data_IF_809964378810
#
_entry.id   IF_809964378810
#
_cell.length_a   1.000
_cell.length_b   1.000
_cell.length_c   1.000
_cell.angle_alpha   90.00
_cell.angle_beta   90.00
_cell.angle_gamma   90.00
#
_symmetry.space_group_name_H-M   'P 1'
#
loop_
_entity.id
_entity.type
_entity.pdbx_description
1 polymer ?
#
# COMPACT_ATOMS: atom_id res chain seq x y z
N UNK A 1 -56.82 31.51 51.56
CA UNK A 1 -57.34 31.34 50.39
C UNK A 1 -56.93 33.18 49.91
N UNK A 2 -56.00 33.26 48.95
CA UNK A 2 -56.30 34.58 48.12
C UNK A 2 -55.64 34.22 46.46
N UNK A 3 -55.56 34.17 45.78
CA UNK A 3 -55.01 33.90 44.57
C UNK A 3 -54.42 34.76 43.98
N UNK A 4 -52.99 34.93 42.89
CA UNK A 4 -52.09 35.23 42.22
C UNK A 4 -51.52 36.98 41.85
N UNK A 5 -50.60 37.26 41.70
CA UNK A 5 -50.14 37.80 40.52
C UNK A 5 -48.61 37.99 40.56
N UNK A 6 -47.92 37.86 39.18
CA UNK A 6 -46.80 37.61 38.81
C UNK A 6 -45.90 38.59 39.14
N UNK A 7 -44.53 38.20 39.41
CA UNK A 7 -43.26 38.79 38.87
C UNK A 7 -42.60 38.45 38.12
N UNK A 8 -42.13 38.82 37.17
CA UNK A 8 -41.44 39.33 36.06
C UNK A 8 -39.92 38.63 36.70
N UNK A 9 -38.92 37.82 35.36
CA UNK A 9 -37.81 36.85 35.54
C UNK A 9 -36.72 37.12 35.47
N UNK A 10 -35.63 36.84 35.85
CA UNK A 10 -34.59 36.56 35.97
C UNK A 10 -33.78 35.56 35.30
N UNK A 11 -32.87 36.06 34.24
CA UNK A 11 -32.17 34.79 33.19
C UNK A 11 -31.32 34.56 34.65
N UNK A 12 -31.03 33.01 34.60
CA UNK A 12 -30.10 32.56 35.20
C UNK A 12 -29.43 31.70 33.87
N UNK A 13 -27.52 31.68 33.85
CA UNK A 13 -26.75 31.61 32.73
C UNK A 13 -26.82 30.41 33.21
N UNK A 14 -26.84 29.21 31.97
CA UNK A 14 -25.99 28.14 32.15
C UNK A 14 -25.02 28.03 31.99
N UNK A 15 -24.53 27.28 33.24
CA UNK A 15 -22.69 26.98 33.17
C UNK A 15 -22.46 25.45 32.31
N UNK A 16 -22.21 26.01 31.46
CA UNK A 16 -21.38 25.34 30.49
C UNK A 16 -20.31 24.72 31.36
N UNK A 17 -20.02 23.24 31.28
CA UNK A 17 -19.18 22.49 31.74
C UNK A 17 -18.95 21.89 30.06
N UNK A 18 -17.69 22.89 29.50
CA UNK A 18 -17.39 22.28 28.06
C UNK A 18 -15.90 21.42 28.75
N UNK A 19 -15.71 20.29 28.60
CA UNK A 19 -14.68 19.53 28.95
C UNK A 19 -13.76 19.61 27.98
N UNK A 20 -12.94 20.31 27.85
CA UNK A 20 -11.50 20.64 27.46
C UNK A 20 -10.35 19.52 27.31
N UNK A 21 -10.86 18.04 26.68
CA UNK A 21 -9.65 16.91 26.91
C UNK A 21 -8.44 17.65 26.20
N UNK A 22 -7.23 17.45 26.71
CA UNK A 22 -6.29 17.96 26.13
C UNK A 22 -5.93 16.84 24.66
N UNK A 23 -5.73 17.27 23.47
CA UNK A 23 -5.53 16.73 22.54
C UNK A 23 -4.04 16.60 23.13
N UNK A 24 -3.79 15.25 23.15
CA UNK A 24 -2.71 14.07 22.67
C UNK A 24 -1.73 14.50 21.47
N UNK A 25 -0.81 15.43 21.12
CA UNK A 25 -0.68 15.26 20.14
C UNK A 25 0.62 14.53 20.35
N UNK A 26 0.44 13.32 19.59
CA UNK A 26 1.28 12.28 19.33
C UNK A 26 2.30 12.24 18.39
N UNK A 27 3.55 12.80 19.51
CA UNK A 27 4.79 12.48 18.93
C UNK A 27 5.61 11.63 18.07
N UNK A 28 5.18 12.58 17.49
CA UNK A 28 5.96 11.69 15.86
C UNK A 28 7.01 11.24 16.13
N UNK A 29 7.43 10.43 16.69
CA UNK A 29 8.87 9.78 16.60
C UNK A 29 8.82 9.61 15.09
N UNK A 30 10.55 9.80 14.72
CA UNK A 30 10.80 9.59 13.29
C UNK A 30 10.92 7.84 13.27
N UNK A 31 10.16 7.35 12.50
CA UNK A 31 10.14 6.17 11.93
C UNK A 31 11.30 5.89 11.63
N UNK A 32 12.77 5.51 11.41
CA UNK A 32 14.01 5.35 10.54
C UNK A 32 13.40 4.63 9.87
N UNK A 33 13.52 5.03 8.70
CA UNK A 33 13.07 3.98 7.44
C UNK A 33 13.91 2.53 7.27
N UNK A 34 13.93 1.62 7.77
CA UNK A 34 15.00 0.26 7.72
C UNK A 34 14.86 -0.34 6.39
N UNK A 35 16.13 0.29 5.57
CA UNK A 35 16.63 0.53 4.53
C UNK A 35 17.07 -1.28 4.21
N UNK A 36 16.01 -1.80 2.79
CA UNK A 36 16.50 -2.65 2.88
C UNK A 36 17.06 -2.91 1.37
N UNK A 37 17.74 -1.18 0.96
CA UNK A 37 18.34 -1.87 -0.08
C UNK A 37 17.22 -1.89 -1.52
N UNK A 38 15.90 -1.91 -1.31
CA UNK A 38 15.37 -2.30 -2.66
C UNK A 38 14.41 -0.91 -3.43
N UNK A 39 14.91 0.35 -2.65
CA UNK A 39 14.31 1.80 -2.67
C UNK A 39 13.92 2.42 -1.70
N UNK A 40 13.77 3.63 -2.15
CA UNK A 40 12.82 4.56 -1.09
C UNK A 40 11.49 5.07 -1.48
N UNK A 41 10.73 5.22 -0.59
CA UNK A 41 9.17 5.72 -0.61
C UNK A 41 9.66 7.20 -0.35
N UNK A 42 9.26 8.37 -1.19
CA UNK A 42 9.15 9.72 -1.35
C UNK A 42 7.69 9.92 -1.52
N UNK A 43 7.45 10.75 -0.24
CA UNK A 43 5.97 11.08 -0.22
C UNK A 43 6.10 12.84 -0.50
N UNK A 44 4.94 12.31 -1.64
CA UNK A 44 4.65 13.90 -1.72
C UNK A 44 3.44 14.83 -1.59
N UNK A 45 2.40 13.84 -1.34
CA UNK A 45 0.85 14.43 -0.31
C UNK A 45 0.68 13.99 0.28
N UNK A 46 0.46 14.49 1.77
CA UNK A 46 -0.53 13.88 2.84
C UNK A 46 -1.39 12.69 2.77
N UNK A 47 -2.22 13.17 2.11
CA UNK A 47 -3.42 11.92 1.93
C UNK A 47 -2.38 10.44 1.41
N UNK A 48 -1.22 10.17 0.89
CA UNK A 48 -0.65 9.14 1.17
C UNK A 48 -0.20 8.63 2.37
N UNK A 49 -0.16 8.96 3.45
CA UNK A 49 -0.22 8.49 4.48
C UNK A 49 -1.48 7.58 5.03
N UNK A 50 -2.50 8.30 4.67
CA UNK A 50 -3.62 7.00 4.68
C UNK A 50 -3.93 6.07 3.98
N UNK A 51 -2.53 5.94 3.47
CA UNK A 51 -2.77 4.66 2.30
C UNK A 51 -1.75 3.73 2.54
N UNK A 52 -0.60 4.39 2.59
CA UNK A 52 0.72 3.28 3.01
C UNK A 52 1.39 3.96 4.54
N UNK A 53 1.71 2.92 5.42
CA UNK A 53 2.19 2.83 6.64
C UNK A 53 3.14 4.23 6.58
N UNK A 54 3.80 4.65 7.60
CA UNK A 54 5.02 5.52 7.96
C UNK A 54 6.29 4.52 7.91
N UNK A 55 6.55 3.37 8.13
CA UNK A 55 7.24 2.19 9.06
C UNK A 55 6.85 0.99 7.64
N UNK A 56 6.33 1.81 6.10
CA UNK A 56 5.96 0.51 5.21
C UNK A 56 8.36 0.61 4.67
N UNK A 57 8.00 -0.55 4.13
CA UNK A 57 9.42 -0.83 3.51
C UNK A 57 9.31 -1.69 2.18
N UNK A 58 10.33 -1.24 1.18
CA UNK A 58 9.92 -1.69 0.27
C UNK A 58 11.42 -3.23 0.25
N UNK A 59 10.47 -3.98 0.00
CA UNK A 59 11.22 -5.08 -0.07
C UNK A 59 11.23 -5.66 -1.53
N UNK A 60 13.10 -6.37 -1.77
CA UNK A 60 13.46 -6.96 -3.21
C UNK A 60 12.68 -8.67 -2.94
N UNK A 61 11.97 -8.90 -3.49
CA UNK A 61 11.65 -10.38 -3.39
C UNK A 61 12.30 -11.49 -4.15
N UNK A 62 12.99 -11.21 -5.35
CA UNK A 62 13.50 -11.86 -6.16
C UNK A 62 14.25 -11.38 -7.35
N UNK A 63 14.88 -11.89 -7.89
CA UNK A 63 16.10 -11.42 -9.16
C UNK A 63 15.83 -12.67 -10.25
N UNK A 64 16.96 -12.63 -11.25
CA UNK A 64 17.16 -13.22 -11.98
C UNK A 64 16.30 -13.45 -13.18
N UNK A 65 15.52 -12.36 -13.32
CA UNK A 65 14.31 -12.47 -14.85
C UNK A 65 14.82 -11.61 -16.20
N UNK A 66 14.47 -11.23 -17.24
CA UNK A 66 15.14 -10.85 -18.24
C UNK A 66 14.21 -9.71 -18.47
N UNK A 67 12.46 -10.08 -17.81
CA UNK A 67 11.45 -8.73 -17.69
C UNK A 67 10.40 -9.24 -17.40
N UNK A 68 10.01 -8.41 -16.21
CA UNK A 68 8.76 -9.28 -15.55
C UNK A 68 7.63 -8.04 -15.94
N UNK A 69 6.69 -8.78 -16.08
CA UNK A 69 5.16 -8.42 -16.28
C UNK A 69 3.79 -8.69 -16.16
N UNK A 70 2.99 -8.47 -16.03
CA UNK A 70 1.82 -9.44 -15.55
C UNK A 70 1.66 -9.72 -14.38
N UNK A 71 1.58 -8.96 -13.92
CA UNK A 71 1.25 -9.27 -11.87
C UNK A 71 -0.28 -9.48 -11.64
N UNK A 72 -0.51 -11.13 -11.01
CA UNK A 72 -1.72 -11.46 -10.71
C UNK A 72 -1.96 -11.83 -9.32
N UNK A 73 -2.33 -11.39 -8.32
CA UNK A 73 -2.46 -12.15 -7.34
C UNK A 73 -3.90 -13.87 -7.19
N UNK A 74 -3.29 -14.21 -6.73
CA UNK A 74 -4.66 -15.52 -6.54
C UNK A 74 -5.04 -15.93 -5.00
N UNK A 75 -5.96 -15.95 -4.19
CA UNK A 75 -6.59 -15.85 -3.49
C UNK A 75 -6.65 -17.53 -2.80
N UNK A 76 -6.72 -17.56 -1.84
CA UNK A 76 -7.11 -19.32 -1.18
C UNK A 76 -5.98 -19.53 0.25
N UNK A 77 -5.94 -20.58 0.52
CA UNK A 77 -4.81 -20.45 2.06
C UNK A 77 -3.63 -20.64 1.35
N UNK A 78 -3.19 -19.46 1.91
CA UNK A 78 -1.36 -19.02 1.41
C UNK A 78 -1.57 -18.67 0.20
N UNK A 79 -2.54 -17.64 -0.25
CA UNK A 79 -2.36 -16.86 -1.47
C UNK A 79 -1.43 -16.62 -2.33
N UNK A 80 -0.98 -16.47 -3.73
CA UNK A 80 0.26 -16.47 -4.39
C UNK A 80 0.18 -15.07 -5.57
N UNK A 81 1.21 -14.85 -5.81
CA UNK A 81 1.47 -13.85 -7.01
C UNK A 81 1.87 -14.58 -8.00
N UNK A 82 0.99 -14.70 -9.35
CA UNK A 82 1.82 -14.62 -10.61
C UNK A 82 2.30 -13.79 -10.95
N UNK A 83 3.79 -13.81 -11.75
CA UNK A 83 3.82 -13.07 -12.82
C UNK A 83 4.83 -13.78 -14.09
N UNK A 84 4.83 -12.53 -15.02
CA UNK A 84 5.68 -13.69 -16.20
C UNK A 84 6.75 -13.00 -16.09
N UNK A 85 7.78 -14.15 -17.06
CA UNK A 85 9.28 -13.28 -17.79
C UNK A 85 9.31 -13.77 -19.02
N UNK A 86 8.66 -12.62 -19.59
CA UNK A 86 8.78 -12.09 -21.20
C UNK A 86 9.75 -13.32 -22.11
N UNK A 87 11.21 -12.41 -21.77
CA UNK A 87 12.02 -13.61 -22.74
C UNK A 87 12.60 -14.95 -22.12
N UNK A 88 11.62 -15.08 -20.75
CA UNK A 88 12.20 -16.35 -20.20
C UNK A 88 11.30 -17.32 -20.61
N UNK A 89 10.17 -16.65 -21.49
CA UNK A 89 9.08 -18.30 -21.78
C UNK A 89 8.39 -18.77 -20.39
N UNK A 90 8.34 -18.22 -19.40
CA UNK A 90 8.06 -18.66 -18.46
C UNK A 90 6.99 -18.25 -17.01
N UNK A 91 5.85 -18.39 -16.60
CA UNK A 91 5.53 -17.84 -15.67
C UNK A 91 5.48 -18.38 -14.59
N UNK A 92 5.91 -17.44 -13.15
CA UNK A 92 6.35 -17.84 -12.18
C UNK A 92 5.16 -17.63 -11.35
N UNK A 93 5.23 -18.20 -10.20
CA UNK A 93 4.90 -18.15 -9.14
C UNK A 93 5.49 -18.01 -7.86
N UNK A 94 5.08 -16.89 -6.80
CA UNK A 94 5.41 -16.20 -5.78
C UNK A 94 4.29 -16.42 -4.20
N UNK A 95 4.99 -17.52 -3.05
CA UNK A 95 4.46 -16.88 -1.71
C UNK A 95 4.93 -16.97 -0.69
N UNK A 96 4.69 -16.51 0.12
CA UNK A 96 6.10 -15.80 1.34
C UNK A 96 6.07 -16.90 2.09
N UNK A 97 5.75 -18.43 1.98
CA UNK A 97 5.86 -19.97 2.47
C UNK A 97 7.39 -20.05 1.54
N UNK A 98 7.33 -20.21 0.19
CA UNK A 98 8.25 -20.99 -0.94
C UNK A 98 8.74 -20.16 -1.91
N UNK A 99 8.64 -18.71 -1.24
CA UNK A 99 9.32 -18.02 -2.53
C UNK A 99 8.80 -18.20 -3.78
N UNK A 100 9.82 -18.01 -5.01
CA UNK A 100 9.33 -18.07 -6.44
C UNK A 100 9.85 -19.32 -6.24
N UNK A 101 8.89 -19.61 -7.13
CA UNK A 101 8.89 -21.50 -8.09
C UNK A 101 8.23 -20.92 -9.46
N UNK A 102 8.83 -21.87 -10.20
CA UNK A 102 8.21 -21.96 -11.59
C UNK A 102 6.24 -22.51 -11.61
N UNK A 103 5.61 -22.02 -12.54
CA UNK A 103 4.64 -22.12 -12.36
C UNK A 103 4.10 -22.97 -13.83
N UNK A 104 4.47 -22.02 -14.33
CA UNK A 104 4.45 -23.16 -16.42
C UNK A 104 5.70 -22.29 -16.98
N UNK A 105 6.48 -23.60 -17.84
CA UNK A 105 7.40 -23.58 -18.89
C UNK A 105 7.51 -24.64 -20.07
N UNK A 106 7.22 -24.55 -20.67
CA UNK A 106 7.09 -23.25 -21.96
C UNK A 106 5.68 -22.50 -21.60
N UNK A 107 5.56 -21.30 -21.62
CA UNK A 107 4.32 -20.48 -22.16
C UNK A 107 4.19 -20.72 -23.38
N UNK A 108 4.75 -21.00 -24.59
CA UNK A 108 4.82 -21.03 -25.94
C UNK A 108 5.90 -22.09 -26.79
N UNK A 109 5.49 -22.54 -27.90
CA UNK A 109 6.45 -23.50 -28.51
C UNK A 109 6.44 -22.89 -29.62
N UNK A 110 7.76 -23.09 -30.43
CA UNK A 110 8.15 -22.08 -31.59
C UNK A 110 9.58 -21.28 -31.30
N UNK A 111 9.99 -21.20 -32.80
CA UNK A 111 11.25 -20.18 -32.37
C UNK A 111 10.89 -18.67 -32.07
N UNK A 112 11.59 -18.01 -31.61
CA UNK A 112 11.54 -16.45 -30.98
C UNK A 112 12.24 -15.44 -32.47
N UNK A 113 10.99 -15.14 -32.86
CA UNK A 113 12.07 -14.01 -34.49
C UNK A 113 12.82 -12.89 -33.76
N UNK A 114 12.78 -12.39 -33.09
CA UNK A 114 13.89 -11.53 -32.28
C UNK A 114 13.02 -10.52 -32.02
N UNK A 115 11.29 -10.65 -32.61
CA UNK A 115 10.62 -9.69 -31.78
C UNK A 115 10.06 -9.51 -30.22
N UNK A 116 11.24 -8.91 -29.37
CA UNK A 116 10.49 -9.05 -28.14
C UNK A 116 8.94 -8.57 -28.17
N UNK A 117 8.15 -8.96 -27.09
CA UNK A 117 6.91 -8.34 -26.75
C UNK A 117 7.77 -7.70 -25.76
N UNK A 118 7.51 -5.98 -26.02
CA UNK A 118 8.31 -4.96 -24.94
C UNK A 118 8.97 -3.49 -26.21
N UNK A 119 8.84 -2.67 -26.23
CA UNK A 119 9.06 -1.81 -27.11
C UNK A 119 10.71 -1.50 -27.20
N UNK A 120 10.98 -1.55 -28.25
CA UNK A 120 11.88 -1.22 -29.02
C UNK A 120 12.03 0.75 -28.84
N UNK A 121 12.79 0.70 -28.14
CA UNK A 121 13.21 2.11 -28.00
C UNK A 121 14.53 2.16 -29.21
N UNK A 122 14.20 3.03 -30.14
CA UNK A 122 15.26 3.30 -30.95
C UNK A 122 15.87 4.52 -30.96
N UNK A 123 17.06 4.55 -30.18
CA UNK A 123 17.88 5.71 -30.07
C UNK A 123 18.38 5.84 -31.56
N UNK A 124 17.48 6.82 -32.41
CA UNK A 124 18.55 7.51 -33.63
C UNK A 124 18.54 9.00 -33.22
#
# INVERSE_FOLDING_TARGET
MRRAICVVGVLVFTIACESDSPVEESETVPVEAVDTGAGTIVRLDPAFDELVPREAVIEHLADGFGFTEGPHWIDGDGGAGLFSDIPGNTIFRWSATDGVSTFLSPVFEGDRDGVMAGFKWHHD
#
